data_IF_396528461630
#
_entry.id   IF_396528461630
#
_cell.length_a   1.000
_cell.length_b   1.000
_cell.length_c   1.000
_cell.angle_alpha   90.00
_cell.angle_beta   90.00
_cell.angle_gamma   90.00
#
_symmetry.space_group_name_H-M   'P 1'
#
loop_
_entity.id
_entity.type
_entity.pdbx_description
1 polymer ?
#
# COMPACT_ATOMS: atom_id res chain seq x y z
N UNK A 1 2.35 18.82 22.87
CA UNK A 1 2.53 18.06 21.24
C UNK A 1 1.47 17.07 21.48
N UNK A 2 0.34 17.33 20.33
CA UNK A 2 -0.94 16.71 19.66
C UNK A 2 -0.58 15.44 19.51
N UNK A 3 -1.66 14.30 20.03
CA UNK A 3 -1.84 12.69 19.31
C UNK A 3 -3.12 12.67 19.17
N UNK A 4 -3.41 12.47 18.17
CA UNK A 4 -5.23 11.75 17.80
C UNK A 4 -5.46 10.56 17.76
N UNK A 5 -6.37 10.30 18.37
CA UNK A 5 -6.99 8.87 18.71
C UNK A 5 -7.24 8.32 17.43
N UNK A 6 -7.57 7.58 16.82
CA UNK A 6 -7.50 6.57 15.40
C UNK A 6 -9.02 5.23 16.07
N UNK A 7 -10.12 5.54 15.43
CA UNK A 7 -11.14 4.49 15.98
C UNK A 7 -11.08 3.29 14.53
N UNK A 8 -10.35 2.42 14.94
CA UNK A 8 -10.84 1.62 13.67
C UNK A 8 -11.81 0.70 13.50
N UNK A 9 -12.61 0.66 12.61
CA UNK A 9 -13.92 0.14 12.29
C UNK A 9 -13.73 -0.89 12.39
N UNK A 10 -15.12 -2.17 12.80
CA UNK A 10 -15.17 -3.94 13.15
C UNK A 10 -14.57 -4.28 11.91
N UNK A 11 -14.72 -4.18 10.75
CA UNK A 11 -14.20 -4.70 9.80
C UNK A 11 -12.26 -4.22 9.73
N UNK A 12 -11.92 -3.38 10.21
CA UNK A 12 -10.64 -3.35 9.73
C UNK A 12 -10.15 -3.97 11.05
N UNK A 13 -10.90 -4.38 12.51
CA UNK A 13 -10.87 -5.60 13.39
C UNK A 13 -10.91 -7.13 12.92
N UNK A 14 -11.73 -7.21 12.36
CA UNK A 14 -11.74 -8.84 11.84
C UNK A 14 -10.79 -8.80 10.67
N UNK A 15 -10.61 -8.06 9.72
CA UNK A 15 -8.91 -8.15 8.92
C UNK A 15 -8.24 -8.23 9.77
N UNK A 16 -7.99 -7.65 11.05
CA UNK A 16 -6.80 -7.86 11.43
C UNK A 16 -6.26 -8.91 12.70
N UNK A 17 -7.65 -9.88 12.47
CA UNK A 17 -7.21 -10.84 13.13
C UNK A 17 -7.04 -12.14 12.42
N UNK A 18 -5.29 -11.94 12.11
CA UNK A 18 -4.92 -12.78 10.88
C UNK A 18 -4.26 -14.07 11.20
N UNK A 19 -4.90 -14.95 10.54
CA UNK A 19 -4.45 -16.20 10.59
C UNK A 19 -3.35 -16.82 9.18
N UNK A 20 -2.13 -17.40 9.66
CA UNK A 20 -1.78 -18.28 8.34
C UNK A 20 -2.28 -18.98 7.57
N UNK A 21 -3.25 -20.08 8.29
CA UNK A 21 -3.27 -21.15 7.69
C UNK A 21 -5.04 -20.26 6.63
N UNK A 22 -5.64 -19.38 6.93
CA UNK A 22 -6.67 -18.58 6.13
C UNK A 22 -5.93 -17.83 5.02
N UNK A 23 -4.63 -17.18 5.39
CA UNK A 23 -4.26 -16.73 4.10
C UNK A 23 -3.20 -17.57 3.09
N UNK A 24 -3.30 -19.01 3.56
CA UNK A 24 -2.54 -19.71 2.37
C UNK A 24 -3.80 -20.35 1.80
N UNK A 25 -4.99 -20.55 2.14
CA UNK A 25 -6.27 -20.78 1.60
C UNK A 25 -6.64 -20.10 0.43
N UNK A 26 -6.39 -18.80 0.75
CA UNK A 26 -7.57 -17.83 -0.35
C UNK A 26 -5.93 -17.40 -1.60
N UNK A 27 -4.60 -17.79 -0.59
CA UNK A 27 -3.25 -18.11 -1.93
C UNK A 27 -3.60 -19.07 -2.67
N UNK A 28 -3.94 -20.79 -2.54
CA UNK A 28 -4.09 -21.51 -3.24
C UNK A 28 -5.49 -21.73 -4.10
N UNK A 29 -6.42 -20.73 -3.53
CA UNK A 29 -7.97 -20.37 -4.15
C UNK A 29 -7.31 -19.76 -5.79
N UNK A 30 -6.13 -18.78 -5.79
CA UNK A 30 -5.77 -17.89 -6.89
C UNK A 30 -4.96 -18.03 -7.75
N UNK A 31 -3.76 -19.04 -7.07
CA UNK A 31 -2.94 -19.60 -7.42
C UNK A 31 -2.29 -20.98 -7.75
N UNK A 32 -1.62 -21.37 -8.28
CA UNK A 32 -1.36 -23.00 -8.52
C UNK A 32 -0.34 -22.94 -7.63
N UNK A 33 -0.64 -23.83 -6.59
CA UNK A 33 0.83 -24.60 -5.92
C UNK A 33 1.58 -25.45 -5.68
N UNK A 34 2.80 -25.61 -5.28
CA UNK A 34 3.20 -27.10 -5.25
C UNK A 34 4.07 -27.13 -4.09
N UNK A 35 4.03 -28.11 -3.13
CA UNK A 35 5.38 -28.49 -2.24
C UNK A 35 6.78 -28.76 -2.81
N UNK A 36 7.59 -27.84 -2.39
CA UNK A 36 9.08 -28.44 -2.64
C UNK A 36 9.92 -29.53 -1.87
N UNK A 37 9.48 -29.06 -0.37
CA UNK A 37 10.29 -30.60 0.37
C UNK A 37 9.87 -29.74 1.81
N UNK A 38 10.27 -31.00 2.85
CA UNK A 38 10.83 -29.94 4.39
C UNK A 38 12.14 -29.75 4.14
N UNK A 39 12.63 -28.69 4.53
CA UNK A 39 14.46 -28.25 4.86
C UNK A 39 14.30 -27.42 6.16
N UNK A 40 15.45 -27.19 7.00
CA UNK A 40 15.72 -26.72 8.59
C UNK A 40 16.03 -24.94 7.80
N UNK A 41 15.33 -23.76 9.02
CA UNK A 41 15.86 -22.78 8.67
C UNK A 41 15.85 -22.23 9.87
N UNK A 42 17.07 -21.84 10.44
CA UNK A 42 17.50 -21.25 12.17
C UNK A 42 16.94 -22.54 13.40
N UNK A 43 17.40 -23.84 12.66
CA UNK A 43 17.19 -25.07 13.37
C UNK A 43 16.02 -25.63 13.49
N UNK A 44 14.65 -24.46 12.90
CA UNK A 44 13.68 -25.24 12.78
C UNK A 44 13.59 -25.92 11.09
N UNK A 45 12.32 -27.29 11.50
CA UNK A 45 11.99 -27.69 10.45
C UNK A 45 10.59 -27.02 9.73
N UNK A 46 11.16 -26.74 8.39
CA UNK A 46 9.68 -25.76 7.30
C UNK A 46 9.45 -26.59 6.42
N UNK A 47 8.49 -26.44 5.73
CA UNK A 47 7.88 -26.68 4.73
C UNK A 47 7.62 -25.95 3.88
N UNK A 48 8.63 -25.84 2.68
CA UNK A 48 9.01 -25.56 1.16
C UNK A 48 7.67 -25.31 0.42
N UNK A 49 7.08 -24.39 0.65
CA UNK A 49 5.79 -24.30 -0.87
C UNK A 49 6.19 -22.93 -1.54
N UNK A 50 5.74 -23.59 -2.67
CA UNK A 50 5.78 -22.75 -4.23
C UNK A 50 4.24 -22.36 -4.61
N UNK A 51 4.32 -20.82 -4.86
CA UNK A 51 2.95 -20.42 -5.80
C UNK A 51 3.81 -19.64 -6.42
N UNK A 52 2.68 -20.49 -7.81
CA UNK A 52 2.75 -19.85 -9.21
C UNK A 52 1.40 -19.32 -10.05
N UNK A 53 1.74 -17.87 -10.29
CA UNK A 53 0.79 -16.70 -11.00
C UNK A 53 1.23 -16.61 -12.35
N UNK A 54 -0.38 -17.39 -13.17
CA UNK A 54 0.37 -17.05 -14.73
C UNK A 54 -0.30 -15.69 -14.96
N UNK A 55 0.55 -15.02 -15.29
CA UNK A 55 0.61 -13.96 -15.81
C UNK A 55 0.70 -13.54 -17.51
N UNK A 56 -0.94 -13.24 -17.81
CA UNK A 56 -1.22 -13.54 -19.49
C UNK A 56 0.01 -12.66 -20.33
N UNK A 57 0.56 -12.99 -21.56
CA UNK A 57 1.36 -12.51 -22.17
C UNK A 57 2.77 -12.45 -21.80
N UNK A 58 3.19 -12.38 -20.46
CA UNK A 58 4.57 -12.29 -19.48
C UNK A 58 4.78 -13.55 -19.16
N UNK A 59 4.06 -14.79 -19.02
CA UNK A 59 5.13 -16.25 -18.02
C UNK A 59 4.23 -16.02 -17.11
N UNK A 60 5.43 -16.80 -15.66
CA UNK A 60 4.90 -16.74 -14.57
C UNK A 60 5.71 -16.44 -13.41
N UNK A 61 4.73 -15.73 -12.12
CA UNK A 61 5.53 -15.44 -11.14
C UNK A 61 5.29 -16.47 -10.06
N UNK A 62 6.40 -16.48 -9.36
CA UNK A 62 6.55 -17.13 -8.12
C UNK A 62 7.18 -16.49 -7.14
N UNK A 63 5.90 -17.28 -5.90
CA UNK A 63 6.33 -16.88 -4.25
C UNK A 63 6.71 -18.40 -3.69
N UNK A 64 7.48 -18.10 -3.33
CA UNK A 64 8.47 -19.41 -2.29
C UNK A 64 7.97 -18.83 -0.39
N UNK A 65 7.41 -19.89 0.21
CA UNK A 65 7.10 -19.81 1.38
C UNK A 65 7.92 -21.00 1.73
N UNK A 66 8.70 -20.35 2.52
CA UNK A 66 9.21 -21.39 3.92
C UNK A 66 8.37 -21.62 5.27
N UNK A 67 7.54 -22.74 5.75
CA UNK A 67 6.51 -22.20 6.81
C UNK A 67 7.22 -22.99 8.01
N UNK A 68 7.23 -22.68 8.90
CA UNK A 68 7.41 -23.26 10.09
C UNK A 68 6.00 -24.18 10.33
N UNK A 69 6.60 -25.47 11.07
CA UNK A 69 5.37 -27.24 10.62
C UNK A 69 4.64 -26.98 11.62
N UNK A 70 5.44 -26.35 13.47
CA UNK A 70 4.34 -26.40 14.12
C UNK A 70 3.42 -25.10 14.09
N UNK A 71 3.49 -23.80 13.63
CA UNK A 71 3.02 -22.57 13.82
C UNK A 71 2.10 -22.27 12.40
N UNK A 72 2.50 -23.01 11.10
CA UNK A 72 2.21 -22.21 9.57
C UNK A 72 3.10 -20.88 9.31
N UNK A 73 3.66 -20.31 10.75
CA UNK A 73 4.26 -19.04 10.14
C UNK A 73 4.73 -19.14 9.16
N UNK A 74 5.42 -18.14 7.82
CA UNK A 74 6.38 -18.12 7.46
C UNK A 74 7.41 -17.80 7.80
N UNK A 75 8.65 -18.40 7.50
CA UNK A 75 9.68 -17.90 8.58
C UNK A 75 10.84 -16.71 7.15
N UNK A 76 10.65 -17.58 6.09
CA UNK A 76 11.20 -16.62 4.74
C UNK A 76 9.91 -16.86 4.01
N UNK A 77 9.82 -15.54 3.20
CA UNK A 77 8.99 -15.63 1.87
C UNK A 77 9.64 -14.77 0.85
N UNK A 78 10.13 -15.75 -0.49
CA UNK A 78 10.67 -14.82 -1.64
C UNK A 78 9.62 -14.69 -2.81
N UNK A 79 10.11 -13.20 -2.91
CA UNK A 79 8.78 -12.79 -4.28
C UNK A 79 9.75 -12.87 -5.83
N UNK A 80 9.23 -13.89 -6.77
CA UNK A 80 9.71 -14.01 -8.17
C UNK A 80 9.15 -13.06 -9.02
N UNK A 81 10.10 -12.44 -10.12
CA UNK A 81 9.28 -11.69 -11.16
C UNK A 81 8.72 -12.83 -12.09
N UNK A 82 8.19 -12.17 -13.47
CA UNK A 82 7.77 -12.97 -14.49
C UNK A 82 9.72 -13.73 -15.32
N UNK A 83 10.23 -12.56 -14.73
CA UNK A 83 11.85 -12.99 -15.45
C UNK A 83 12.61 -13.92 -14.37
N UNK A 84 12.12 -14.69 -13.45
CA UNK A 84 13.15 -15.21 -12.57
C UNK A 84 13.50 -14.69 -11.76
N UNK A 85 13.85 -12.95 -11.23
CA UNK A 85 14.84 -12.59 -10.89
C UNK A 85 13.78 -12.03 -8.98
N UNK A 86 14.58 -12.13 -8.09
CA UNK A 86 14.61 -12.09 -6.95
C UNK A 86 13.98 -10.60 -6.59
N UNK A 87 12.75 -10.43 -6.79
CA UNK A 87 12.43 -8.93 -6.55
C UNK A 87 12.00 -8.57 -4.33
N UNK A 88 11.92 -9.27 -3.70
CA UNK A 88 11.68 -8.74 -2.24
C UNK A 88 12.26 -10.70 -1.95
N UNK A 89 12.55 -10.48 -0.56
CA UNK A 89 12.58 -11.11 0.30
C UNK A 89 12.52 -10.82 2.22
N UNK A 90 11.45 -11.47 2.38
CA UNK A 90 11.54 -11.01 4.00
C UNK A 90 11.92 -12.30 4.84
N UNK A 91 12.39 -12.42 5.82
CA UNK A 91 12.97 -13.74 6.63
C UNK A 91 12.44 -13.02 8.04
N UNK A 92 12.37 -13.93 8.83
CA UNK A 92 11.80 -14.08 10.62
C UNK A 92 13.31 -13.97 10.96
N UNK A 93 14.31 -13.53 11.47
CA UNK A 93 15.55 -13.51 11.96
C UNK A 93 15.56 -14.49 13.15
N UNK A 94 14.51 -13.94 13.82
CA UNK A 94 13.98 -14.60 15.64
C UNK A 94 12.71 -14.63 15.84
N UNK A 95 12.50 -16.07 16.21
CA UNK A 95 10.87 -16.25 16.42
C UNK A 95 10.66 -16.85 17.90
N UNK A 96 10.32 -15.88 18.98
CA UNK A 96 10.06 -16.76 20.31
C UNK A 96 8.18 -16.46 20.54
N UNK A 97 7.87 -17.80 20.73
CA UNK A 97 6.97 -18.21 21.24
C UNK A 97 5.86 -18.36 22.68
N UNK A 98 5.35 -18.23 22.89
CA UNK A 98 4.83 -18.38 24.26
C UNK A 98 5.70 -18.07 25.64
N UNK A 99 6.28 -16.61 25.54
CA UNK A 99 7.25 -16.22 26.45
C UNK A 99 6.81 -15.69 27.39
N UNK A 100 5.25 -15.67 27.63
CA UNK A 100 4.28 -14.75 28.53
C UNK A 100 5.30 -13.10 27.92
N UNK A 101 4.52 -12.01 27.38
CA UNK A 101 4.99 -10.53 27.09
C UNK A 101 4.39 -10.27 28.49
N UNK A 102 5.52 -8.83 28.92
CA UNK A 102 5.09 -8.14 29.91
C UNK A 102 3.91 -7.52 29.38
N UNK A 103 3.18 -7.24 29.98
CA UNK A 103 1.98 -6.32 29.27
C UNK A 103 2.53 -4.95 29.16
N UNK A 104 3.34 -4.27 30.10
CA UNK A 104 3.98 -3.01 29.54
C UNK A 104 4.90 -3.38 28.16
N UNK A 105 4.62 -4.25 27.42
CA UNK A 105 4.95 -3.95 25.79
C UNK A 105 4.22 -3.22 25.08
N UNK A 106 2.54 -3.37 25.40
CA UNK A 106 1.17 -3.29 25.28
C UNK A 106 0.71 -1.59 25.77
N UNK A 107 1.76 -1.55 26.98
CA UNK A 107 1.26 0.07 27.44
C UNK A 107 1.97 0.82 26.51
N UNK A 108 1.04 1.95 25.91
CA UNK A 108 1.72 3.17 25.16
C UNK A 108 2.04 4.52 26.45
N UNK A 109 3.70 4.59 26.36
CA UNK A 109 3.86 5.60 27.52
C UNK A 109 4.02 6.67 26.43
N UNK A 110 3.07 7.88 26.23
CA UNK A 110 2.53 9.09 26.22
C UNK A 110 3.72 9.89 26.53
N UNK A 111 4.62 11.11 26.07
CA UNK A 111 5.53 11.77 26.61
C UNK A 111 4.96 13.16 27.63
N UNK A 112 5.35 13.67 28.25
CA UNK A 112 4.93 14.42 29.01
C UNK A 112 4.64 15.71 28.00
N UNK A 113 3.38 16.41 28.44
CA UNK A 113 2.96 17.57 27.98
C UNK A 113 2.44 17.21 26.28
N UNK A 114 2.00 16.21 26.10
CA UNK A 114 1.00 15.46 25.23
C UNK A 114 -0.59 15.90 25.38
N UNK A 115 -1.22 16.28 24.67
CA UNK A 115 -2.73 16.56 24.74
C UNK A 115 -3.54 15.26 24.07
N UNK A 116 -3.86 14.19 24.48
CA UNK A 116 -4.93 13.63 23.43
C UNK A 116 -5.93 14.35 22.75
N UNK A 117 -6.73 14.54 21.94
CA UNK A 117 -7.41 15.26 20.91
C UNK A 117 -8.95 14.49 21.11
N UNK A 118 -9.74 14.27 21.73
CA UNK A 118 -10.92 13.26 21.32
C UNK A 118 -11.60 13.48 20.50
N UNK A 119 -12.33 14.97 20.68
CA UNK A 119 -13.19 15.41 19.62
C UNK A 119 -13.21 14.86 18.09
N UNK A 120 -12.15 14.98 17.94
CA UNK A 120 -11.72 14.49 15.97
C UNK A 120 -11.48 13.23 16.26
N UNK A 121 -12.02 12.24 16.82
CA UNK A 121 -11.62 10.51 16.95
C UNK A 121 -12.44 10.24 15.45
N UNK A 122 -12.23 9.59 14.37
CA UNK A 122 -12.68 9.61 12.86
C UNK A 122 -12.46 7.73 13.17
N UNK A 123 -13.74 7.31 12.88
CA UNK A 123 -13.91 6.24 12.26
C UNK A 123 -13.47 5.87 11.41
N UNK A 124 -11.86 5.30 11.22
CA UNK A 124 -11.31 4.40 9.68
C UNK A 124 -12.29 3.44 9.16
N UNK A 125 -12.50 3.70 8.07
CA UNK A 125 -13.27 2.20 7.27
C UNK A 125 -12.28 1.78 6.24
N UNK A 126 -12.28 0.41 5.73
CA UNK A 126 -11.41 0.15 4.84
C UNK A 126 -11.45 0.97 3.75
N UNK A 127 -10.72 1.19 2.48
CA UNK A 127 -10.73 1.17 0.85
C UNK A 127 -12.08 0.59 0.83
N UNK A 128 -13.01 1.43 -0.36
CA UNK A 128 -14.15 0.53 -1.04
C UNK A 128 -13.80 0.07 -2.47
N UNK A 129 -13.47 -0.68 -3.10
CA UNK A 129 -13.05 -1.08 -4.18
C UNK A 129 -13.85 -0.57 -5.50
N UNK A 130 -14.09 0.37 -6.35
CA UNK A 130 -15.11 1.05 -6.81
C UNK A 130 -14.52 1.58 -8.54
N UNK A 131 -15.57 2.05 -9.47
CA UNK A 131 -15.29 2.18 -10.93
C UNK A 131 -14.84 3.32 -10.82
N UNK A 132 -14.43 3.86 -12.06
CA UNK A 132 -13.83 5.34 -12.47
C UNK A 132 -15.27 5.96 -12.32
N UNK A 133 -16.54 5.79 -13.05
CA UNK A 133 -17.77 5.75 -13.18
C UNK A 133 -18.62 6.19 -11.67
N UNK A 134 -18.41 5.63 -10.69
CA UNK A 134 -18.72 5.67 -9.34
C UNK A 134 -17.66 7.08 -8.84
N UNK A 135 -16.14 6.78 -9.43
CA UNK A 135 -15.63 7.88 -8.71
C UNK A 135 -16.00 9.27 -9.03
N UNK A 136 -16.62 9.39 -10.75
CA UNK A 136 -16.51 10.56 -11.04
C UNK A 136 -18.43 10.89 -10.53
N UNK A 137 -19.18 10.45 -10.09
CA UNK A 137 -20.01 10.89 -9.33
C UNK A 137 -20.23 10.98 -8.03
N UNK A 138 -19.02 10.56 -7.23
CA UNK A 138 -18.41 11.00 -5.80
C UNK A 138 -18.05 12.05 -5.94
N UNK A 139 -16.68 12.17 -7.03
CA UNK A 139 -15.76 13.51 -6.69
C UNK A 139 -16.81 14.71 -7.88
N UNK A 140 -18.33 14.44 -8.64
CA UNK A 140 -18.83 15.60 -9.06
C UNK A 140 -18.05 16.20 -10.63
N UNK A 141 -17.02 15.20 -10.68
CA UNK A 141 -16.39 15.91 -12.13
C UNK A 141 -15.53 14.48 -12.50
N UNK A 142 -15.03 14.39 -13.41
CA UNK A 142 -13.93 12.56 -14.19
C UNK A 142 -13.35 13.20 -13.83
N UNK A 143 -12.73 11.94 -12.75
CA UNK A 143 -11.51 11.60 -12.61
C UNK A 143 -10.08 11.59 -13.54
N UNK A 144 -9.15 12.20 -12.69
CA UNK A 144 -7.86 12.13 -13.73
C UNK A 144 -7.26 10.70 -13.83
N UNK A 145 -6.92 10.12 -14.82
CA UNK A 145 -6.19 8.84 -14.71
C UNK A 145 -5.20 8.90 -15.47
N UNK A 146 -3.73 7.92 -15.33
CA UNK A 146 -3.07 7.34 -16.54
C UNK A 146 -3.59 6.59 -17.67
N UNK A 147 -3.74 7.38 -19.04
CA UNK A 147 -4.06 6.78 -20.00
C UNK A 147 -2.54 5.39 -20.61
N UNK A 148 -2.85 4.14 -20.27
CA UNK A 148 -1.56 3.24 -20.89
C UNK A 148 -1.60 2.21 -20.92
N UNK A 149 -1.71 1.35 -21.79
CA UNK A 149 -1.73 -0.10 -22.34
C UNK A 149 -1.28 -1.43 -21.45
N UNK A 150 -0.69 -0.92 -20.95
CA UNK A 150 0.43 -2.04 -19.80
C UNK A 150 0.31 -2.16 -18.15
N UNK A 151 -0.74 -1.04 -17.77
CA UNK A 151 -1.18 -1.57 -16.34
C UNK A 151 -2.48 -1.83 -16.32
N UNK A 152 -2.50 -2.66 -15.05
CA UNK A 152 -3.75 -3.38 -14.66
C UNK A 152 -3.97 -2.13 -13.12
N UNK A 153 -4.68 -1.62 -13.47
CA UNK A 153 -5.59 -0.21 -12.81
C UNK A 153 -6.51 -0.89 -12.08
N UNK A 154 -6.54 -0.38 -10.47
CA UNK A 154 -7.24 -0.75 -9.13
C UNK A 154 -8.03 0.73 -8.62
N UNK A 155 -9.28 1.14 -8.39
CA UNK A 155 -9.76 1.81 -8.24
C UNK A 155 -10.40 1.57 -7.13
N UNK A 156 -10.40 2.17 -5.51
CA UNK A 156 -10.56 2.56 -4.72
C UNK A 156 -11.39 3.66 -4.02
N UNK A 157 -12.52 3.75 -3.16
CA UNK A 157 -12.11 4.97 -2.37
C UNK A 157 -11.60 4.92 -0.65
N UNK A 158 -11.23 5.99 -0.60
CA UNK A 158 -10.66 6.28 1.13
C UNK A 158 -11.61 7.39 1.67
N UNK A 159 -12.32 7.05 2.72
CA UNK A 159 -13.41 8.19 3.17
C UNK A 159 -12.31 8.84 4.26
N UNK A 160 -11.82 9.85 4.36
CA UNK A 160 -10.83 10.69 4.81
C UNK A 160 -11.58 11.79 5.96
N UNK A 161 -13.16 11.70 6.16
CA UNK A 161 -13.59 12.50 6.94
C UNK A 161 -15.02 11.93 6.58
N UNK A 162 -16.03 12.20 7.56
CA UNK A 162 -17.31 11.56 7.33
C UNK A 162 -18.20 12.33 5.94
N UNK A 163 -18.52 11.29 5.26
CA UNK A 163 -19.38 11.90 3.75
C UNK A 163 -18.21 12.35 2.65
N UNK A 164 -16.70 12.33 3.28
CA UNK A 164 -15.86 13.14 2.39
C UNK A 164 -14.69 12.11 1.90
N UNK A 165 -14.59 12.05 1.11
CA UNK A 165 -12.93 10.80 0.50
C UNK A 165 -12.58 11.54 -0.43
N UNK A 166 -11.58 10.49 -0.79
CA UNK A 166 -10.51 10.58 -1.95
C UNK A 166 -10.75 9.12 -2.61
N UNK A 167 -10.66 9.25 -4.12
CA UNK A 167 -10.00 8.42 -4.70
C UNK A 167 -8.67 7.82 -5.06
N UNK A 168 -8.02 6.40 -4.66
CA UNK A 168 -7.22 6.31 -4.78
C UNK A 168 -6.81 5.04 -6.35
N UNK A 169 -6.12 5.13 -7.27
CA UNK A 169 -5.93 4.66 -8.41
C UNK A 169 -4.26 4.32 -7.84
N UNK A 170 -4.11 2.91 -8.00
CA UNK A 170 -3.27 2.41 -7.95
C UNK A 170 -2.52 1.33 -9.42
N UNK A 171 -1.69 1.98 -10.22
CA UNK A 171 -1.30 1.17 -11.04
C UNK A 171 -0.31 0.25 -10.87
N UNK A 172 -0.33 -0.78 -11.30
CA UNK A 172 0.88 -1.99 -11.44
C UNK A 172 0.94 -2.80 -12.84
N UNK A 173 2.38 -3.00 -13.22
CA UNK A 173 2.81 -3.43 -13.84
C UNK A 173 2.31 -5.17 -14.09
N UNK A 174 1.64 -5.29 -14.71
CA UNK A 174 1.98 -6.79 -15.00
C UNK A 174 2.65 -7.41 -14.75
N UNK A 175 2.82 -8.41 -13.97
CA UNK A 175 4.07 -9.33 -13.83
C UNK A 175 5.20 -8.97 -12.55
N UNK A 176 4.63 -7.52 -11.93
CA UNK A 176 5.77 -6.80 -10.72
C UNK A 176 4.49 -6.93 -10.12
N UNK A 177 4.80 -7.16 -8.54
CA UNK A 177 4.34 -7.61 -7.03
C UNK A 177 3.79 -5.99 -6.42
N UNK A 178 5.01 -5.09 -6.85
CA UNK A 178 4.84 -3.28 -6.46
C UNK A 178 3.86 -2.69 -7.05
N UNK A 179 2.94 -1.87 -7.11
CA UNK A 179 2.55 -1.11 -7.85
C UNK A 179 3.59 -0.03 -8.57
N UNK A 180 3.71 0.32 -9.91
CA UNK A 180 4.39 1.30 -10.00
C UNK A 180 3.84 2.56 -9.46
N UNK A 181 2.79 3.03 -9.02
CA UNK A 181 2.23 3.89 -8.98
C UNK A 181 1.46 4.27 -8.66
N UNK A 182 0.85 5.02 -7.77
CA UNK A 182 -0.67 5.76 -6.58
C UNK A 182 -0.56 6.71 -6.88
N UNK A 183 -2.15 7.19 -7.34
CA UNK A 183 -2.29 8.43 -7.49
C UNK A 183 -3.83 8.88 -6.45
N UNK A 184 -3.68 9.69 -5.77
CA UNK A 184 -4.49 10.03 -4.71
C UNK A 184 -5.26 11.48 -5.41
N UNK A 185 -6.61 11.68 -5.55
CA UNK A 185 -7.54 12.88 -5.31
C UNK A 185 -8.74 12.68 -5.13
N UNK A 186 -8.90 14.27 -4.52
CA UNK A 186 -10.11 14.35 -3.91
C UNK A 186 -10.31 16.20 -3.48
N UNK A 187 -11.86 16.68 -2.78
CA UNK A 187 -11.44 17.42 -2.41
C UNK A 187 -11.48 18.20 -1.21
N UNK A 188 -10.76 16.93 -0.34
CA UNK A 188 -10.65 16.89 0.85
C UNK A 188 -8.42 16.84 0.85
N UNK A 189 -7.56 17.64 1.96
CA UNK A 189 -6.49 17.17 2.21
C UNK A 189 -6.41 15.92 2.49
N UNK A 190 -5.56 14.91 1.94
CA UNK A 190 -5.59 13.44 2.55
C UNK A 190 -3.46 13.37 2.39
N UNK A 191 -3.18 13.97 2.22
CA UNK A 191 -1.52 13.78 2.56
C UNK A 191 -1.26 13.95 4.17
N UNK A 192 -0.83 12.66 4.30
CA UNK A 192 -0.52 12.51 5.88
C UNK A 192 0.71 12.71 6.15
N UNK A 193 1.50 13.86 5.89
CA UNK A 193 2.84 14.02 6.11
C UNK A 193 3.15 14.03 7.81
N UNK A 194 4.36 13.63 7.87
CA UNK A 194 4.89 13.33 9.34
C UNK A 194 5.18 15.19 9.42
N UNK A 195 5.05 15.69 10.49
CA UNK A 195 5.00 17.36 10.95
C UNK A 195 6.46 17.92 10.63
N UNK A 196 7.53 17.06 10.21
CA UNK A 196 8.63 17.87 10.20
C UNK A 196 9.15 16.94 8.58
N UNK A 197 8.10 16.80 7.34
CA UNK A 197 8.61 15.98 6.63
C UNK A 197 8.96 17.67 5.84
N UNK A 198 10.33 17.64 5.00
CA UNK A 198 10.30 18.45 4.01
C UNK A 198 10.18 18.67 2.63
N UNK A 199 9.29 19.38 1.98
CA UNK A 199 8.75 19.66 1.05
C UNK A 199 9.74 20.58 0.36
N UNK A 200 9.90 20.44 -1.17
CA UNK A 200 10.41 20.66 -2.29
C UNK A 200 9.82 21.63 -3.23
N UNK A 201 9.58 23.07 -3.52
CA UNK A 201 8.29 23.94 -4.60
C UNK A 201 8.98 23.04 -5.71
N UNK A 202 8.01 22.84 -6.53
CA UNK A 202 8.46 21.97 -7.94
C UNK A 202 7.28 23.00 -9.12
N UNK A 203 7.90 23.05 -10.05
CA UNK A 203 6.85 23.51 -11.19
C UNK A 203 6.49 22.26 -11.93
N UNK A 204 5.13 21.92 -11.91
CA UNK A 204 4.44 21.08 -12.66
C UNK A 204 3.36 21.29 -13.80
N UNK A 205 3.40 20.86 -14.53
CA UNK A 205 2.44 20.41 -15.77
C UNK A 205 1.33 20.08 -15.03
N UNK A 206 -0.10 20.38 -15.30
CA UNK A 206 -1.09 19.77 -14.95
C UNK A 206 -2.53 20.11 -15.71
N UNK A 207 -3.05 19.00 -16.42
CA UNK A 207 -4.50 20.15 -17.79
C UNK A 207 -3.84 21.43 -18.70
N UNK A 208 -2.72 21.18 -18.86
CA UNK A 208 -1.92 21.69 -19.94
C UNK A 208 -1.84 23.08 -19.19
N UNK A 209 -1.53 23.05 -17.93
CA UNK A 209 -1.57 24.55 -17.12
C UNK A 209 -0.11 24.44 -16.39
N UNK A 210 0.31 25.13 -15.51
CA UNK A 210 1.57 24.86 -14.84
C UNK A 210 0.93 25.36 -13.81
N UNK A 211 1.31 24.23 -12.34
CA UNK A 211 1.21 24.81 -11.24
C UNK A 211 2.05 24.32 -10.48
N UNK A 212 1.84 24.67 -9.44
CA UNK A 212 2.98 24.61 -8.17
C UNK A 212 2.76 23.38 -7.26
N UNK A 213 3.29 22.51 -6.84
CA UNK A 213 3.44 21.46 -6.25
C UNK A 213 4.55 21.47 -4.93
N UNK A 214 4.69 20.42 -4.81
CA UNK A 214 5.59 19.59 -3.56
C UNK A 214 6.28 18.70 -3.72
N UNK A 215 7.28 18.64 -4.06
CA UNK A 215 8.11 17.19 -3.85
C UNK A 215 8.78 16.78 -2.35
N UNK A 216 8.32 16.05 -2.11
CA UNK A 216 8.84 15.06 -0.72
C UNK A 216 9.63 13.97 -0.73
N UNK A 217 10.45 13.96 -0.50
CA UNK A 217 11.64 12.78 -0.03
C UNK A 217 10.85 11.76 0.89
N UNK A 218 10.42 10.08 0.70
CA UNK A 218 10.40 9.71 1.05
C UNK A 218 11.21 8.76 1.03
N UNK A 219 11.16 8.04 2.04
CA UNK A 219 12.42 6.27 2.45
C UNK A 219 11.28 5.51 3.24
N UNK A 220 10.55 5.11 2.13
CA UNK A 220 9.16 3.58 2.94
C UNK A 220 9.16 2.89 1.89
N UNK A 221 9.49 1.64 1.97
CA UNK A 221 9.39 0.60 1.32
C UNK A 221 9.95 1.04 -0.26
N UNK A 222 10.68 1.59 -0.65
CA UNK A 222 11.28 1.53 -1.95
C UNK A 222 10.64 2.52 -2.68
N UNK A 223 9.60 3.72 -2.34
CA UNK A 223 8.99 4.75 -2.77
C UNK A 223 10.07 5.67 -1.87
N UNK A 224 10.68 6.69 -3.36
CA UNK A 224 11.24 7.62 -3.11
C UNK A 224 11.08 8.62 -3.09
N UNK A 225 10.15 9.28 -3.68
CA UNK A 225 9.70 10.14 -3.90
C UNK A 225 7.64 10.51 -3.88
N UNK A 226 7.58 11.35 -3.18
CA UNK A 226 6.29 12.02 -3.60
C UNK A 226 5.85 13.20 -3.82
N UNK A 227 4.70 13.07 -5.12
CA UNK A 227 4.09 14.66 -5.12
C UNK A 227 2.86 15.01 -4.54
N UNK A 228 2.65 15.93 -4.15
CA UNK A 228 1.34 16.72 -3.80
C UNK A 228 1.52 17.62 -4.54
N UNK A 229 0.02 18.33 -5.26
CA UNK A 229 -0.16 19.42 -5.53
C UNK A 229 -2.10 19.89 -5.59
N UNK A 230 -2.44 20.98 -5.89
CA UNK A 230 -3.47 21.44 -5.57
C UNK A 230 -4.09 21.68 -6.90
N UNK A 231 -5.58 21.69 -7.69
CA UNK A 231 -5.90 22.38 -8.63
C UNK A 231 -7.70 22.51 -8.62
N UNK A 232 -7.73 23.85 -8.65
CA UNK A 232 -9.51 24.00 -8.93
C UNK A 232 -10.03 23.64 -7.19
N UNK A 233 -9.67 23.57 -6.43
CA UNK A 233 -10.02 23.13 -4.93
C UNK A 233 -10.13 21.36 -4.78
N UNK A 234 -9.25 20.64 -5.59
CA UNK A 234 -9.19 19.58 -5.35
C UNK A 234 -7.55 19.49 -4.82
N UNK A 235 -7.60 18.40 -3.88
CA UNK A 235 -6.16 17.89 -3.87
C UNK A 235 -5.68 16.57 -4.45
N UNK A 236 -4.07 16.41 -5.13
CA UNK A 236 -3.50 15.34 -5.66
C UNK A 236 -2.57 15.02 -5.29
N UNK A 237 -2.28 13.79 -5.09
CA UNK A 237 -0.95 13.33 -4.84
C UNK A 237 -1.01 12.27 -5.55
N UNK A 238 0.82 11.87 -6.01
CA UNK A 238 1.25 10.78 -6.73
C UNK A 238 2.92 10.08 -6.04
N UNK A 239 3.03 8.93 -5.93
CA UNK A 239 4.12 8.20 -5.91
C UNK A 239 4.17 6.83 -5.75
N UNK A 240 5.51 6.43 -6.31
CA UNK A 240 5.37 4.90 -6.24
C UNK A 240 6.89 4.65 -6.64
N UNK A 241 7.32 3.45 -7.50
CA UNK A 241 8.65 2.82 -7.57
C UNK A 241 9.29 3.79 -8.97
N UNK A 242 8.88 5.04 -9.04
CA UNK A 242 9.35 5.93 -9.68
C UNK A 242 10.49 6.70 -9.50
N UNK A 243 11.65 7.37 -10.38
CA UNK A 243 12.23 7.84 -10.60
C UNK A 243 12.23 9.41 -10.43
N UNK A 244 12.31 10.46 -9.70
CA UNK A 244 12.54 11.81 -9.94
C UNK A 244 11.86 12.56 -10.76
N UNK A 245 12.80 12.20 -11.72
CA UNK A 245 12.66 12.53 -13.51
C UNK A 245 11.00 12.02 -14.37
N UNK A 246 11.04 10.83 -13.84
CA UNK A 246 9.55 10.60 -14.00
C UNK A 246 8.74 11.07 -13.50
N UNK A 247 8.45 10.63 -12.24
CA UNK A 247 7.66 11.33 -10.86
C UNK A 247 7.08 12.85 -11.39
N UNK A 248 7.71 13.62 -11.98
CA UNK A 248 7.29 14.71 -11.97
C UNK A 248 6.56 15.11 -12.88
N UNK A 249 6.92 14.05 -14.06
CA UNK A 249 6.10 14.22 -15.55
C UNK A 249 4.77 13.55 -15.25
N UNK A 250 4.34 12.60 -13.98
CA UNK A 250 3.43 11.91 -14.07
C UNK A 250 1.36 13.34 -14.08
N UNK A 251 1.88 13.90 -13.65
CA UNK A 251 0.18 15.18 -13.29
C UNK A 251 0.27 15.67 -14.64
N UNK A 252 1.31 15.84 -15.62
CA UNK A 252 1.20 16.13 -16.85
C UNK A 252 0.80 15.21 -18.15
N UNK A 253 0.74 13.90 -17.64
CA UNK A 253 0.20 12.96 -18.48
C UNK A 253 -1.18 12.65 -17.70
N UNK A 254 -1.84 12.87 -16.63
CA UNK A 254 -2.89 13.04 -16.28
C UNK A 254 -4.05 13.33 -17.22
N UNK A 255 -5.21 12.46 -17.68
CA UNK A 255 -6.06 12.90 -18.36
C UNK A 255 -7.30 12.81 -17.71
N UNK A 256 -8.64 13.44 -17.95
CA UNK A 256 -9.96 13.01 -17.49
C UNK A 256 -10.53 12.18 -18.52
N UNK A 257 -11.16 10.95 -17.89
CA UNK A 257 -11.65 9.92 -18.81
C UNK A 257 -13.33 10.19 -18.98
#
# INVERSE_FOLDING_TARGET
>A
RQVRKLILSPEYRERGNFNFPDSLKAMVENKSSRILGTEYLHGRPVLHVQFSEQVPGLGEMNTHHWMDKETWMPIRTEYYNVKGELVNRREVRELRLNQGLPDSLFELDLPEGVTIEEENSQVLHLPQDITLAEAAERLDQAPYSLAGQNYKIKHQWVEVKEGKGVLLSTYSVLGEQTPLLIVTQGPVPHTNLPPNSSMEPVELEFDGRKVTGGLIKIDLAGVKYMLDWQDNGFYYTCGGQLEKDELLKIPGQLTQG
#
